data_IF_635170384867
#
_entry.id   IF_635170384867
#
_cell.length_a   1.000
_cell.length_b   1.000
_cell.length_c   1.000
_cell.angle_alpha   90.00
_cell.angle_beta   90.00
_cell.angle_gamma   90.00
#
_symmetry.space_group_name_H-M   'P 1'
#
loop_
_entity.id
_entity.type
_entity.pdbx_description
1 polymer ?
#
# COMPACT_ATOMS: atom_id res chain seq x y z
N UNK A 1 4.23 22.39 25.51
CA UNK A 1 3.41 22.09 24.69
C UNK A 1 3.53 21.76 23.32
N UNK A 2 4.34 22.56 21.91
CA UNK A 2 4.09 21.92 20.55
C UNK A 2 4.91 20.31 20.62
N UNK A 3 5.76 19.96 21.69
CA UNK A 3 6.88 18.88 21.62
C UNK A 3 5.80 17.83 21.88
N UNK A 4 4.64 17.42 23.06
CA UNK A 4 3.82 16.73 22.80
C UNK A 4 3.27 16.14 21.80
N UNK A 5 2.72 17.15 21.54
CA UNK A 5 1.68 17.29 20.26
C UNK A 5 2.50 16.74 18.91
N UNK A 6 3.72 16.75 18.56
CA UNK A 6 4.48 16.64 17.81
C UNK A 6 5.01 14.91 17.62
N UNK A 7 5.64 14.53 18.97
CA UNK A 7 5.57 13.22 20.04
C UNK A 7 3.87 12.36 19.37
N UNK A 8 3.23 12.68 19.76
CA UNK A 8 1.91 11.97 19.67
C UNK A 8 1.69 12.10 18.10
N UNK A 9 1.63 13.03 17.07
CA UNK A 9 1.38 12.88 15.62
C UNK A 9 2.63 11.68 15.42
N UNK A 10 3.84 11.62 15.48
CA UNK A 10 4.93 10.72 15.25
C UNK A 10 4.36 9.34 15.53
N UNK A 11 3.99 8.77 17.16
CA UNK A 11 3.30 7.75 17.28
C UNK A 11 2.22 7.62 16.75
N UNK A 12 1.23 7.88 16.32
CA UNK A 12 0.44 7.63 15.56
C UNK A 12 0.62 7.08 13.90
N UNK A 13 1.78 8.03 13.42
CA UNK A 13 2.54 7.55 11.98
C UNK A 13 3.04 6.59 12.19
N UNK A 14 3.92 5.86 13.57
CA UNK A 14 4.29 4.77 13.89
C UNK A 14 3.79 3.47 13.75
N UNK A 15 2.75 3.75 14.76
CA UNK A 15 1.36 2.73 14.97
C UNK A 15 0.67 2.28 13.32
N UNK A 16 0.61 3.18 12.71
CA UNK A 16 0.06 2.63 11.26
C UNK A 16 1.11 2.25 10.17
N UNK A 17 2.35 2.66 10.15
CA UNK A 17 3.09 2.18 9.19
C UNK A 17 3.64 0.81 9.24
N UNK A 18 3.04 0.46 11.09
CA UNK A 18 3.83 -1.10 11.61
C UNK A 18 2.15 -1.67 11.10
N UNK A 19 1.20 -1.34 11.52
CA UNK A 19 0.06 -2.06 11.05
C UNK A 19 0.12 -2.20 9.35
N UNK A 20 0.50 -1.35 8.67
CA UNK A 20 0.42 -1.12 7.24
C UNK A 20 1.32 -2.46 6.52
N UNK A 21 2.84 -2.30 7.28
CA UNK A 21 3.60 -3.39 7.17
C UNK A 21 3.39 -4.57 7.15
N UNK A 22 2.62 -4.67 8.19
CA UNK A 22 1.98 -6.33 8.63
C UNK A 22 1.11 -6.74 7.12
N UNK A 23 0.38 -5.40 6.96
CA UNK A 23 -1.01 -5.80 5.81
C UNK A 23 -0.37 -6.13 4.83
N UNK A 24 0.81 -5.51 4.44
CA UNK A 24 1.69 -5.66 3.09
C UNK A 24 2.48 -6.72 2.75
N UNK A 25 3.18 -7.26 3.83
CA UNK A 25 4.00 -8.51 3.78
C UNK A 25 2.67 -9.54 3.87
N UNK A 26 1.55 -9.78 4.29
CA UNK A 26 0.71 -10.62 4.45
C UNK A 26 0.24 -10.60 2.82
N UNK A 27 -0.05 -9.65 2.03
CA UNK A 27 -0.54 -9.55 0.66
C UNK A 27 0.44 -10.13 -0.44
N UNK A 28 1.75 -9.64 -0.15
CA UNK A 28 3.05 -10.12 -0.30
C UNK A 28 2.93 -11.64 -0.47
N UNK A 29 2.76 -11.56 0.78
CA UNK A 29 2.92 -13.59 0.63
C UNK A 29 1.69 -14.23 0.24
N UNK A 30 0.66 -14.05 0.07
CA UNK A 30 -0.80 -14.32 -0.78
C UNK A 30 -0.52 -14.28 -1.91
N UNK A 31 -0.22 -12.93 -2.64
CA UNK A 31 -0.07 -13.19 -3.94
C UNK A 31 0.77 -13.75 -5.02
N UNK A 32 2.14 -14.00 -3.90
CA UNK A 32 3.03 -14.85 -4.20
C UNK A 32 2.56 -16.86 -4.08
N UNK A 33 2.00 -16.94 -3.17
CA UNK A 33 1.11 -18.24 -3.24
C UNK A 33 -0.07 -18.74 -4.49
N UNK A 34 -0.73 -17.49 -4.63
CA UNK A 34 -1.23 -17.46 -5.42
C UNK A 34 -0.61 -17.20 -7.44
N UNK A 35 0.37 -16.68 -7.33
CA UNK A 35 1.38 -17.25 -8.50
C UNK A 35 1.89 -18.63 -8.93
N UNK A 36 2.57 -18.84 -7.59
CA UNK A 36 2.68 -20.05 -7.34
C UNK A 36 1.70 -20.96 -7.50
N UNK A 37 0.58 -20.93 -7.46
CA UNK A 37 -0.76 -22.18 -7.76
C UNK A 37 -1.42 -22.01 -9.06
N UNK A 38 -1.09 -20.44 -9.92
CA UNK A 38 -1.58 -20.33 -11.18
C UNK A 38 -0.22 -20.86 -11.92
N UNK A 39 0.75 -20.60 -11.98
CA UNK A 39 2.11 -20.51 -12.72
C UNK A 39 1.51 -22.08 -13.80
N UNK A 40 1.33 -23.14 -13.16
CA UNK A 40 1.46 -24.34 -13.98
C UNK A 40 0.08 -24.42 -14.58
N UNK A 41 -0.94 -23.72 -14.65
CA UNK A 41 -1.94 -24.09 -15.13
C UNK A 41 -2.27 -22.83 -16.80
N UNK A 42 -1.18 -21.91 -16.57
CA UNK A 42 -1.59 -20.87 -17.37
C UNK A 42 -0.85 -21.62 -19.04
N UNK A 43 -1.22 -21.22 -19.69
CA UNK A 43 -1.22 -21.68 -21.20
C UNK A 43 0.94 -20.93 -21.35
N UNK A 44 1.04 -22.31 -21.68
CA UNK A 44 3.00 -22.05 -22.49
C UNK A 44 2.63 -20.38 -22.87
N UNK A 45 3.70 -19.54 -22.74
CA UNK A 45 3.73 -18.41 -22.76
C UNK A 45 3.41 -17.22 -22.20
N UNK A 46 2.06 -17.14 -21.37
CA UNK A 46 1.77 -16.37 -20.39
C UNK A 46 2.74 -16.45 -19.11
N UNK A 47 3.39 -15.19 -18.88
CA UNK A 47 4.02 -14.84 -17.45
C UNK A 47 3.74 -13.61 -17.07
N UNK A 48 2.93 -13.93 -15.76
CA UNK A 48 2.38 -13.14 -14.71
C UNK A 48 3.49 -11.56 -14.63
N UNK A 49 3.55 -10.49 -15.59
CA UNK A 49 4.49 -9.49 -15.50
C UNK A 49 4.36 -8.47 -14.06
N UNK A 50 5.39 -7.86 -14.11
CA UNK A 50 5.13 -6.65 -12.49
C UNK A 50 3.73 -5.67 -13.02
N UNK A 51 3.48 -5.68 -13.85
CA UNK A 51 2.24 -5.02 -13.98
C UNK A 51 1.38 -5.63 -13.30
N UNK A 52 1.41 -7.00 -14.07
CA UNK A 52 -0.34 -7.75 -13.28
C UNK A 52 -0.28 -7.75 -11.73
N UNK A 53 1.19 -7.91 -11.50
CA UNK A 53 1.49 -7.85 -10.02
C UNK A 53 1.33 -6.85 -9.30
N UNK A 54 1.75 -5.63 -9.56
CA UNK A 54 1.60 -4.07 -8.99
C UNK A 54 -0.07 -3.86 -8.56
N UNK A 55 -0.78 -4.51 -10.21
CA UNK A 55 -2.15 -4.44 -10.69
C UNK A 55 -2.82 -5.07 -8.99
N UNK A 56 -2.62 -6.40 -8.75
CA UNK A 56 -3.19 -7.17 -7.94
C UNK A 56 -2.78 -7.06 -6.60
N UNK A 57 -1.65 -6.27 -6.04
CA UNK A 57 -1.23 -6.16 -5.11
C UNK A 57 -2.06 -4.96 -4.33
N UNK A 58 -1.95 -3.83 -5.34
CA UNK A 58 -2.99 -2.75 -5.19
C UNK A 58 -4.49 -2.31 -5.08
N UNK A 59 -5.01 -3.58 -5.82
CA UNK A 59 -6.15 -4.22 -5.71
C UNK A 59 -6.75 -4.51 -4.16
N UNK A 60 -5.80 -5.78 -3.91
CA UNK A 60 -5.86 -6.30 -2.62
C UNK A 60 -5.77 -5.25 -1.60
N UNK A 61 -4.42 -4.55 -1.60
CA UNK A 61 -4.44 -3.46 -0.31
C UNK A 61 -5.52 -2.93 -0.16
N UNK A 62 -6.29 -2.12 -1.57
CA UNK A 62 -7.42 -0.79 -1.73
C UNK A 62 -8.71 -1.92 -0.75
N UNK A 63 -8.32 -3.31 -1.48
CA UNK A 63 -9.96 -3.59 -0.84
C UNK A 63 -9.72 -3.83 0.70
N UNK A 64 -8.63 -4.21 1.00
CA UNK A 64 -7.90 -4.52 2.56
C UNK A 64 -8.57 -3.10 3.48
N UNK A 65 -8.02 -1.89 2.91
CA UNK A 65 -8.03 -0.79 3.46
C UNK A 65 -9.91 -0.28 3.71
N UNK A 66 -10.68 -0.74 2.41
CA UNK A 66 -11.97 -0.49 2.28
C UNK A 66 -12.89 -1.20 3.07
N UNK A 67 -12.81 -1.92 3.18
CA UNK A 67 -14.00 -3.40 3.34
C UNK A 67 -13.57 -3.44 5.14
N UNK A 68 -12.52 -3.59 5.67
CA UNK A 68 -11.89 -4.34 7.15
C UNK A 68 -12.35 -3.13 7.89
N UNK A 69 -13.88 -3.72 8.34
CA UNK A 69 -14.51 -2.38 9.02
C UNK A 69 -14.05 -1.37 10.05
N UNK A 70 -13.31 -2.21 11.28
CA UNK A 70 -12.50 -1.89 12.36
C UNK A 70 -11.63 -1.03 11.76
N UNK A 71 -10.90 -1.74 10.79
CA UNK A 71 -9.47 -0.83 10.12
C UNK A 71 -9.49 0.86 9.25
N UNK A 72 -11.27 0.42 8.40
CA UNK A 72 -11.35 1.84 7.95
C UNK A 72 -11.49 2.76 8.54
N UNK A 73 -12.60 2.46 9.92
CA UNK A 73 -13.66 3.55 10.69
C UNK A 73 -11.98 4.30 11.47
N UNK A 74 -11.37 3.32 12.26
CA UNK A 74 -10.01 4.05 13.28
C UNK A 74 -9.09 4.96 12.08
N UNK A 75 -9.14 4.02 10.76
CA UNK A 75 -8.01 5.26 10.13
C UNK A 75 -8.65 6.19 9.39
N UNK A 76 -9.87 6.41 9.14
CA UNK A 76 -10.86 7.14 9.25
C UNK A 76 -10.52 8.76 9.79
N UNK A 77 -10.69 8.42 11.36
CA UNK A 77 -10.80 8.92 12.31
C UNK A 77 -8.88 9.75 12.14
N UNK A 78 -7.89 9.57 11.56
CA UNK A 78 -6.96 10.18 11.43
C UNK A 78 -6.58 11.47 10.55
N UNK A 79 -6.07 12.74 11.27
CA UNK A 79 -6.35 13.86 9.92
C UNK A 79 -5.04 13.18 8.94
N UNK A 80 -6.22 13.68 7.86
CA UNK A 80 -5.63 14.05 6.50
C UNK A 80 -4.24 13.83 6.27
N UNK A 81 -3.47 14.85 6.37
CA UNK A 81 -2.24 14.97 6.47
C UNK A 81 -0.96 13.59 6.73
N UNK A 82 -1.76 12.87 8.05
CA UNK A 82 -0.96 11.98 8.64
C UNK A 82 -1.11 10.28 7.69
N UNK A 83 -2.54 10.39 7.19
CA UNK A 83 -2.78 9.71 6.45
C UNK A 83 -1.76 9.26 4.85
N UNK A 84 -1.93 10.50 4.31
CA UNK A 84 -0.98 11.04 3.42
C UNK A 84 0.53 10.35 3.70
N UNK A 85 1.05 10.63 4.21
CA UNK A 85 2.34 10.33 5.01
C UNK A 85 2.47 8.57 4.79
N UNK A 86 1.91 8.24 5.85
CA UNK A 86 1.59 6.70 6.27
C UNK A 86 0.98 6.09 4.54
N UNK A 87 0.40 6.48 3.56
CA UNK A 87 0.22 6.05 2.55
C UNK A 87 1.52 6.08 1.67
N UNK A 88 2.41 6.93 1.93
CA UNK A 88 3.25 7.34 0.77
C UNK A 88 4.70 6.73 1.40
N UNK A 89 4.88 6.26 2.66
CA UNK A 89 5.67 5.61 3.25
C UNK A 89 5.30 4.12 2.79
N UNK A 90 4.26 3.46 3.11
CA UNK A 90 3.97 2.25 2.80
C UNK A 90 4.33 1.66 0.91
N UNK A 91 3.94 2.61 0.67
CA UNK A 91 4.11 2.27 -0.88
C UNK A 91 5.82 2.48 -1.48
N UNK A 92 6.57 3.13 -0.72
CA UNK A 92 8.11 3.74 -0.43
C UNK A 92 8.43 1.71 0.03
N UNK A 93 8.15 1.57 0.90
CA UNK A 93 8.35 0.44 1.77
C UNK A 93 8.23 -0.77 0.30
N UNK A 94 7.00 -0.61 -0.05
CA UNK A 94 6.66 -1.78 -1.05
C UNK A 94 7.87 -1.69 -1.92
N UNK A 95 8.23 -0.59 -2.59
CA UNK A 95 9.13 -0.43 -3.45
C UNK A 95 10.86 -1.25 -3.33
N UNK A 96 10.84 -0.48 -2.14
CA UNK A 96 11.77 -1.43 -1.81
C UNK A 96 12.37 -2.90 -1.78
N UNK A 97 11.21 -3.81 -1.01
CA UNK A 97 10.78 -4.83 -0.41
C UNK A 97 10.61 -5.73 -2.07
N UNK A 98 10.32 -4.56 -2.50
CA UNK A 98 9.79 -5.36 -4.26
C UNK A 98 11.52 -5.48 -5.20
N UNK A 99 12.32 -4.12 -4.79
CA UNK A 99 13.14 -4.29 -5.66
C UNK A 99 14.03 -5.41 -4.91
N UNK A 100 14.20 -5.16 -3.45
CA UNK A 100 15.11 -6.65 -2.68
C UNK A 100 14.63 -7.94 -2.80
N UNK A 101 13.56 -7.88 -3.29
CA UNK A 101 12.71 -9.78 -3.59
C UNK A 101 13.62 -10.21 -4.66
N UNK A 102 13.31 -9.47 -5.84
CA UNK A 102 14.07 -9.38 -7.42
C UNK A 102 15.91 -9.05 -7.32
N UNK A 103 16.13 -8.39 -6.51
CA UNK A 103 18.04 -8.53 -6.33
C UNK A 103 18.44 -9.99 -4.95
N UNK A 104 17.37 -10.96 -4.47
CA UNK A 104 18.20 -11.66 -3.44
C UNK A 104 17.86 -12.59 -4.28
N UNK A 105 17.09 -12.56 -5.38
CA UNK A 105 16.39 -13.57 -6.13
C UNK A 105 15.33 -14.75 -5.25
N UNK A 106 14.96 -14.38 -3.98
CA UNK A 106 14.13 -15.41 -3.26
C UNK A 106 12.57 -15.28 -3.59
N UNK A 107 12.18 -14.37 -4.39
CA UNK A 107 10.93 -13.75 -4.63
C UNK A 107 10.93 -13.23 -6.20
N UNK A 108 11.64 -13.46 -7.20
CA UNK A 108 11.80 -12.17 -7.85
C UNK A 108 10.89 -11.67 -9.05
N UNK A 109 10.38 -10.49 -8.42
CA UNK A 109 9.11 -9.97 -8.88
C UNK A 109 9.21 -9.69 -10.62
N UNK A 110 8.26 -10.63 -11.20
CA UNK A 110 8.66 -10.52 -13.06
C UNK A 110 8.56 -9.06 -13.38
N UNK A 111 9.40 -8.44 -14.39
CA UNK A 111 9.47 -7.25 -14.35
C UNK A 111 9.83 -6.22 -13.86
N UNK A 112 10.15 -6.21 -12.78
CA UNK A 112 11.41 -5.47 -11.64
C UNK A 112 12.77 -5.81 -12.24
N UNK A 113 13.49 -4.72 -12.18
CA UNK A 113 14.78 -5.48 -12.81
C UNK A 113 16.16 -4.93 -11.45
N UNK A 114 16.93 -5.76 -11.16
CA UNK A 114 18.05 -5.11 -10.62
C UNK A 114 19.02 -4.62 -11.24
N UNK A 115 18.72 -3.37 -11.78
CA UNK A 115 19.69 -2.53 -11.39
C UNK A 115 19.24 -1.09 -11.27
N UNK A 116 20.34 0.00 -11.25
CA UNK A 116 19.72 1.19 -11.40
C UNK A 116 18.90 1.62 -12.47
N UNK A 117 18.39 1.33 -13.53
CA UNK A 117 17.52 2.20 -14.45
C UNK A 117 16.11 0.94 -13.78
N UNK A 118 16.10 0.25 -13.36
CA UNK A 118 15.25 -0.53 -12.38
C UNK A 118 14.77 0.22 -11.35
N UNK A 119 15.13 0.40 -10.58
CA UNK A 119 14.98 1.55 -9.40
C UNK A 119 14.29 2.47 -9.61
N UNK A 120 15.06 3.18 -10.78
CA UNK A 120 14.36 4.22 -11.56
C UNK A 120 12.94 3.95 -11.76
N UNK A 121 12.61 2.86 -12.53
CA UNK A 121 11.32 2.30 -13.45
C UNK A 121 10.81 2.12 -12.12
N UNK A 122 11.13 1.56 -11.06
CA UNK A 122 9.96 1.47 -9.75
C UNK A 122 9.62 2.58 -8.92
N UNK A 123 10.64 4.03 -9.17
CA UNK A 123 10.72 4.76 -8.51
C UNK A 123 9.51 5.80 -8.91
N UNK A 124 9.49 5.77 -10.30
CA UNK A 124 8.49 6.42 -11.44
C UNK A 124 6.96 6.08 -10.82
N UNK A 125 6.83 4.75 -11.46
CA UNK A 125 5.74 3.89 -11.16
C UNK A 125 5.17 4.36 -9.39
N UNK A 126 5.70 4.09 -8.30
CA UNK A 126 5.62 4.54 -6.82
C UNK A 126 4.93 6.15 -7.13
N UNK A 127 5.81 6.90 -7.43
CA UNK A 127 5.09 8.70 -7.58
C UNK A 127 4.06 8.29 -8.30
N UNK A 128 3.71 7.98 -9.29
CA UNK A 128 2.41 7.91 -10.43
C UNK A 128 1.13 7.34 -9.04
N UNK A 129 1.46 6.26 -8.87
CA UNK A 129 0.84 5.30 -7.66
C UNK A 129 -0.13 5.95 -6.61
N UNK A 130 1.40 6.95 -6.10
CA UNK A 130 0.88 8.21 -5.08
C UNK A 130 -0.17 8.95 -5.75
N UNK A 131 -0.01 9.47 -7.11
CA UNK A 131 -0.59 10.69 -7.58
C UNK A 131 -1.82 10.23 -7.51
N UNK A 132 -2.12 8.98 -8.14
CA UNK A 132 -3.07 8.22 -8.75
C UNK A 132 -4.00 7.81 -7.73
N UNK A 133 -3.14 7.35 -6.56
CA UNK A 133 -4.36 7.20 -4.72
C UNK A 133 -4.69 8.76 -4.18
N UNK A 134 -3.65 9.67 -4.59
CA UNK A 134 -4.41 10.80 -4.02
C UNK A 134 -5.42 11.36 -4.57
N UNK A 135 -5.86 11.22 -5.99
CA UNK A 135 -6.86 11.83 -6.87
C UNK A 135 -7.83 11.00 -6.54
N UNK A 136 -8.09 9.65 -6.85
CA UNK A 136 -9.13 8.65 -6.74
C UNK A 136 -9.64 9.00 -5.20
N UNK A 137 -8.97 9.03 -4.00
CA UNK A 137 -9.72 9.37 -2.57
C UNK A 137 -9.81 10.80 -3.25
N UNK A 138 -9.38 11.95 -3.56
CA UNK A 138 -10.42 12.77 -3.74
C UNK A 138 -11.85 12.72 -4.50
N UNK A 139 -11.90 12.00 -5.72
CA UNK A 139 -13.08 11.77 -6.26
C UNK A 139 -14.20 10.66 -5.82
N UNK A 140 -13.76 9.90 -4.56
CA UNK A 140 -14.73 8.97 -3.98
C UNK A 140 -15.16 9.28 -3.00
N UNK A 141 -16.73 8.92 -2.90
CA UNK A 141 -17.80 9.21 -1.69
C UNK A 141 -17.32 8.46 -1.03
N UNK A 142 -16.75 8.47 0.23
CA UNK A 142 -16.63 7.89 1.70
C UNK A 142 -18.22 7.23 1.81
N UNK A 143 -18.01 6.00 2.35
CA UNK A 143 -19.32 5.20 3.15
C UNK A 143 -19.71 5.77 4.67
N UNK A 144 -21.46 5.83 5.14
CA UNK A 144 -21.58 6.05 5.85
C UNK A 144 -20.69 6.36 7.13
N UNK A 145 -20.73 5.20 7.77
CA UNK A 145 -19.44 4.61 8.67
C UNK A 145 -18.09 5.33 8.60
N UNK A 146 -17.42 6.11 7.05
CA UNK A 146 -16.45 6.98 7.45
C UNK A 146 -17.04 8.17 7.22
N UNK A 147 -17.75 8.84 7.02
CA UNK A 147 -18.34 9.98 7.42
C UNK A 147 -18.80 10.26 8.77
N UNK A 148 -19.14 9.46 9.38
CA UNK A 148 -19.70 9.59 11.01
C UNK A 148 -18.66 9.81 11.80
N UNK A 149 -17.37 8.89 11.29
CA UNK A 149 -16.30 9.15 11.80
C UNK A 149 -15.32 10.16 11.73
N UNK A 150 -15.23 10.43 10.11
CA UNK A 150 -14.85 12.02 10.36
C UNK A 150 -15.58 13.04 10.87
N UNK A 151 -16.94 12.62 10.87
CA UNK A 151 -17.92 14.08 11.80
C UNK A 151 -17.29 14.07 12.85
N UNK A 152 -17.25 13.05 13.91
CA UNK A 152 -16.93 13.14 15.23
C UNK A 152 -15.66 13.60 15.87
N UNK A 153 -14.49 13.38 14.54
CA UNK A 153 -12.85 14.50 14.69
C UNK A 153 -13.50 15.85 14.37
N UNK A 154 -14.39 16.64 14.13
CA UNK A 154 -14.31 18.11 13.27
C UNK A 154 -14.88 18.37 14.99
N UNK A 155 -15.42 17.75 15.58
CA UNK A 155 -16.34 18.27 16.36
C UNK A 155 -16.10 18.02 18.27
N UNK A 156 -14.37 17.22 17.78
CA UNK A 156 -13.64 16.85 19.03
C UNK A 156 -12.27 17.92 18.68
#
# INVERSE_FOLDING_TARGET
MKLNLLLQKFGKVFEWVGIGIGLLLLILIISSLVLMAIDPILPGGWKLDAQIFVVLVSIVLSVAWSFLPKLRVKFAELAANIKAIVNVILMFILAVLMFLFTCTNWNPIPGVVCSIEGAKALATLIFLAVISNYTTYGLTDPPADVKEAKASRASG
#
